data_IF_919494997961
#
_entry.id   IF_919494997961
#
_cell.length_a   1.000
_cell.length_b   1.000
_cell.length_c   1.000
_cell.angle_alpha   90.00
_cell.angle_beta   90.00
_cell.angle_gamma   90.00
#
_symmetry.space_group_name_H-M   'P 1'
#
loop_
_entity.id
_entity.type
_entity.pdbx_description
1 polymer ?
#
# COMPACT_ATOMS: atom_id res chain seq x y z
N UNK A 1 10.37 -8.01 14.16
CA UNK A 1 8.68 -8.06 13.58
C UNK A 1 7.57 -7.44 13.90
N UNK A 2 7.63 -6.08 14.16
CA UNK A 2 6.90 -5.23 14.69
C UNK A 2 6.48 -3.69 13.89
N UNK A 3 5.60 -3.70 12.84
CA UNK A 3 5.67 -2.30 12.06
C UNK A 3 4.47 -1.49 12.73
N UNK A 4 4.56 -0.43 12.00
CA UNK A 4 3.06 0.42 12.73
C UNK A 4 2.92 0.75 10.83
N UNK A 5 1.20 0.77 10.94
CA UNK A 5 0.38 1.15 9.61
C UNK A 5 -0.80 2.09 10.14
N UNK A 6 -0.78 3.28 9.61
CA UNK A 6 -2.18 3.98 9.32
C UNK A 6 -3.08 3.53 8.49
N UNK A 7 -3.74 2.61 8.26
CA UNK A 7 -4.97 2.22 8.05
C UNK A 7 -6.18 3.08 7.88
N UNK A 8 -7.37 3.12 7.05
CA UNK A 8 -8.31 3.62 6.40
C UNK A 8 -9.28 2.88 5.69
N UNK A 9 -10.68 2.89 5.81
CA UNK A 9 -11.16 2.18 4.81
C UNK A 9 -12.48 3.61 4.94
N UNK A 10 -12.73 3.59 3.44
CA UNK A 10 -14.14 4.43 2.96
C UNK A 10 -15.55 4.17 2.16
N UNK A 11 -16.38 3.94 2.65
CA UNK A 11 -17.34 4.01 2.13
C UNK A 11 -17.65 4.32 1.05
N UNK A 12 -18.40 3.23 0.35
CA UNK A 12 -18.63 4.18 -1.20
C UNK A 12 -17.29 4.62 -2.16
N UNK A 13 -16.38 4.36 -1.60
CA UNK A 13 -15.12 5.41 -2.56
C UNK A 13 -14.83 3.83 -3.60
N UNK A 14 -14.20 4.43 -4.70
CA UNK A 14 -13.38 3.76 -5.71
C UNK A 14 -11.79 3.89 -5.22
N UNK A 15 -11.50 2.87 -6.04
CA UNK A 15 -9.68 3.14 -5.63
C UNK A 15 -9.76 4.11 -6.57
N UNK A 16 -9.70 4.90 -7.21
CA UNK A 16 -9.65 6.03 -7.95
C UNK A 16 -9.72 7.10 -6.87
N UNK A 17 -10.52 7.26 -5.87
CA UNK A 17 -10.91 7.80 -4.86
C UNK A 17 -9.83 7.96 -3.86
N UNK A 18 -9.60 6.64 -3.19
CA UNK A 18 -8.26 6.53 -2.49
C UNK A 18 -6.86 6.73 -3.02
N UNK A 19 -6.68 6.47 -4.72
CA UNK A 19 -5.37 6.91 -4.83
C UNK A 19 -5.00 8.23 -4.80
N UNK A 20 -5.81 9.02 -5.36
CA UNK A 20 -6.27 10.54 -5.58
C UNK A 20 -5.85 10.98 -4.23
N UNK A 21 -7.10 10.38 -2.61
CA UNK A 21 -6.82 11.17 -1.49
C UNK A 21 -5.24 10.85 -1.37
N UNK A 22 -4.60 9.66 -1.26
CA UNK A 22 -3.48 9.16 -0.48
C UNK A 22 -2.22 9.96 -1.33
N UNK A 23 -2.30 10.54 -2.69
CA UNK A 23 -1.54 11.24 -3.17
C UNK A 23 -1.53 12.65 -2.84
N UNK A 24 -2.63 13.23 -2.32
CA UNK A 24 -3.18 14.64 -1.67
C UNK A 24 -2.03 14.27 -0.07
N UNK A 25 -1.87 13.39 0.86
CA UNK A 25 -1.72 13.52 1.71
C UNK A 25 -0.27 13.32 1.70
N UNK A 26 0.33 12.68 0.75
CA UNK A 26 1.63 12.29 0.46
C UNK A 26 2.57 13.79 0.02
N UNK A 27 1.78 14.35 -0.60
CA UNK A 27 2.35 15.78 -1.14
C UNK A 27 1.83 16.88 -0.40
N UNK A 28 0.98 16.69 0.46
CA UNK A 28 0.59 17.27 1.32
C UNK A 28 1.67 17.58 3.14
N UNK A 29 1.98 15.98 2.65
CA UNK A 29 2.74 15.90 4.22
C UNK A 29 4.12 16.28 3.88
N UNK A 30 4.76 15.85 2.46
CA UNK A 30 5.96 16.45 1.91
C UNK A 30 6.28 17.69 2.09
N UNK A 31 5.14 18.82 1.78
CA UNK A 31 4.90 20.37 1.63
C UNK A 31 5.36 20.58 3.08
N UNK A 32 4.65 19.86 4.12
CA UNK A 32 4.59 20.48 5.59
C UNK A 32 6.09 20.09 6.49
N UNK A 33 6.74 18.87 5.85
CA UNK A 33 7.97 18.75 6.43
C UNK A 33 9.39 19.75 6.04
N UNK A 34 8.70 20.39 4.70
CA UNK A 34 9.68 21.38 3.82
C UNK A 34 10.07 22.77 4.73
N UNK A 35 8.43 22.79 5.26
CA UNK A 35 8.02 23.92 5.63
C UNK A 35 8.87 24.36 7.11
N UNK A 36 7.87 23.15 8.14
CA UNK A 36 7.43 22.73 9.67
C UNK A 36 9.50 22.38 9.86
N UNK A 37 9.57 21.13 9.36
CA UNK A 37 11.23 20.58 9.78
C UNK A 37 12.22 21.10 8.99
N UNK A 38 12.57 21.85 9.34
CA UNK A 38 14.01 22.32 8.48
C UNK A 38 15.32 22.01 8.89
N UNK A 39 15.30 22.31 10.28
CA UNK A 39 16.16 22.12 11.49
C UNK A 39 16.27 20.72 11.44
N UNK A 40 15.33 19.94 11.44
CA UNK A 40 15.51 18.12 11.76
C UNK A 40 15.91 17.63 10.29
N UNK A 41 15.44 18.18 9.32
CA UNK A 41 16.08 18.28 7.78
C UNK A 41 17.23 18.62 7.38
N UNK A 42 18.11 19.46 8.27
CA UNK A 42 19.20 19.68 7.91
C UNK A 42 20.57 18.52 9.06
N UNK A 43 20.05 18.47 10.23
CA UNK A 43 20.93 17.75 10.69
C UNK A 43 20.77 15.77 10.25
N UNK A 44 19.42 15.81 9.34
CA UNK A 44 19.60 14.31 8.75
C UNK A 44 20.45 14.48 7.31
N UNK A 45 21.24 15.72 6.61
CA UNK A 45 21.33 15.91 5.68
C UNK A 45 20.26 15.79 4.39
N UNK A 46 19.00 15.95 4.64
CA UNK A 46 18.12 16.32 4.02
C UNK A 46 17.58 17.63 3.47
N UNK A 47 18.31 18.47 3.70
CA UNK A 47 17.61 19.56 3.62
C UNK A 47 17.56 20.11 2.25
N UNK A 48 16.76 20.57 1.89
CA UNK A 48 16.57 20.72 0.04
C UNK A 48 16.62 19.47 -0.90
N UNK A 49 16.37 18.52 -0.31
CA UNK A 49 16.53 17.17 -0.98
C UNK A 49 15.26 16.81 -0.98
N UNK A 50 14.41 16.95 -0.49
CA UNK A 50 13.03 16.18 -0.31
C UNK A 50 11.85 16.81 -1.54
N UNK A 51 11.94 16.60 -2.83
CA UNK A 51 10.81 16.78 -3.44
C UNK A 51 10.11 16.48 -3.24
N UNK A 52 8.36 17.32 -3.86
CA UNK A 52 7.32 16.91 -3.96
C UNK A 52 6.97 16.11 -4.99
N UNK A 53 6.00 15.13 -5.08
CA UNK A 53 5.59 14.90 -6.92
C UNK A 53 5.27 15.24 -7.11
N UNK A 54 5.23 14.89 -8.48
CA UNK A 54 3.85 15.62 -9.33
C UNK A 54 2.53 14.63 -9.10
N UNK A 55 1.49 15.34 -9.46
CA UNK A 55 0.30 14.58 -9.37
C UNK A 55 -0.79 15.04 -10.53
N UNK A 56 -1.25 13.96 -11.63
CA UNK A 56 -1.14 12.36 -10.76
C UNK A 56 0.11 11.03 -10.66
N UNK A 57 -0.13 10.57 -10.16
CA UNK A 57 1.32 9.50 -10.06
C UNK A 57 1.04 8.70 -10.94
N UNK A 58 2.03 8.34 -11.66
CA UNK A 58 2.39 6.96 -12.56
C UNK A 58 1.30 5.60 -12.28
N UNK A 59 0.38 5.09 -13.10
CA UNK A 59 -0.21 3.88 -12.63
C UNK A 59 0.26 2.45 -13.87
N UNK A 60 0.94 1.94 -13.21
CA UNK A 60 1.03 0.33 -14.22
C UNK A 60 -0.11 -0.49 -13.54
N UNK A 61 -0.04 -1.54 -14.92
CA UNK A 61 -0.90 -2.36 -14.79
C UNK A 61 0.60 -3.70 -14.45
N UNK A 62 0.24 -4.48 -13.05
CA UNK A 62 0.73 -5.65 -12.83
C UNK A 62 1.41 -6.43 -14.02
N UNK A 63 0.30 -6.74 -14.60
CA UNK A 63 0.62 -7.70 -15.90
C UNK A 63 1.61 -7.54 -16.86
N UNK A 64 1.59 -6.04 -17.35
CA UNK A 64 2.65 -5.19 -18.07
C UNK A 64 3.72 -5.62 -17.95
N UNK A 65 4.21 -5.16 -16.33
CA UNK A 65 5.41 -5.24 -15.78
C UNK A 65 6.15 -6.53 -15.62
N UNK A 66 5.39 -7.09 -15.54
CA UNK A 66 5.93 -8.86 -15.52
C UNK A 66 6.06 -8.95 -16.86
N UNK A 67 5.40 -8.59 -18.09
CA UNK A 67 5.17 -9.33 -19.81
C UNK A 67 6.83 -8.51 -19.96
N UNK A 68 7.10 -6.93 -18.98
CA UNK A 68 8.48 -6.33 -19.78
C UNK A 68 9.47 -6.61 -19.22
N UNK A 69 9.21 -6.99 -17.77
CA UNK A 69 10.57 -7.11 -17.06
C UNK A 69 10.59 -8.60 -16.08
N UNK A 70 9.68 -9.52 -16.60
CA UNK A 70 9.68 -10.68 -15.73
C UNK A 70 9.49 -10.92 -14.53
N UNK A 71 9.98 -12.13 -14.06
CA UNK A 71 9.10 -12.68 -12.49
C UNK A 71 10.07 -10.82 -11.49
N UNK A 72 10.91 -10.36 -11.69
CA UNK A 72 11.63 -9.40 -11.19
C UNK A 72 11.15 -7.91 -11.37
N UNK A 73 10.17 -7.34 -11.91
CA UNK A 73 9.41 -6.46 -12.40
C UNK A 73 9.51 -5.81 -11.00
N UNK A 74 9.17 -5.93 -10.13
CA UNK A 74 9.31 -4.86 -8.84
C UNK A 74 10.57 -4.57 -8.77
N UNK A 75 11.61 -5.30 -8.96
CA UNK A 75 12.83 -4.89 -8.40
C UNK A 75 13.49 -3.93 -9.52
N UNK A 76 13.34 -4.16 -10.52
CA UNK A 76 13.83 -3.10 -11.26
C UNK A 76 12.73 -2.08 -11.69
N UNK A 77 11.51 -1.85 -11.41
CA UNK A 77 10.96 -0.70 -11.66
C UNK A 77 10.86 0.62 -10.31
N UNK A 78 11.03 -0.52 -9.44
CA UNK A 78 11.99 0.36 -8.02
C UNK A 78 13.06 1.03 -8.25
N UNK A 79 13.82 0.63 -9.28
CA UNK A 79 15.23 0.97 -8.93
C UNK A 79 15.39 2.21 -10.29
N UNK A 80 14.59 2.37 -10.98
CA UNK A 80 14.13 2.72 -11.96
C UNK A 80 13.52 3.74 -11.83
N UNK A 81 12.84 4.03 -11.05
CA UNK A 81 11.77 4.89 -10.86
C UNK A 81 12.10 6.01 -10.03
N UNK A 82 12.31 7.64 -10.35
CA UNK A 82 12.72 8.42 -9.67
C UNK A 82 11.40 9.46 -9.15
N UNK A 83 9.90 8.92 -9.01
CA UNK A 83 8.90 9.41 -8.21
C UNK A 83 8.22 8.34 -8.21
N UNK A 84 7.18 8.61 -6.91
CA UNK A 84 6.33 7.50 -6.68
C UNK A 84 5.19 7.22 -7.87
N UNK A 85 4.66 5.40 -7.67
CA UNK A 85 4.08 5.35 -8.31
C UNK A 85 2.99 4.05 -8.11
N UNK A 86 2.07 4.34 -9.04
CA UNK A 86 0.60 2.84 -8.70
C UNK A 86 0.97 1.77 -9.28
N UNK A 87 0.68 0.26 -9.01
CA UNK A 87 0.91 -0.81 -9.83
C UNK A 87 -0.62 -1.25 -9.20
N UNK A 88 -1.54 -1.11 -10.38
CA UNK A 88 -2.61 -2.24 -10.08
C UNK A 88 -2.98 -3.39 -10.65
N UNK A 89 -4.31 -4.03 -10.23
CA UNK A 89 -4.36 -5.48 -11.18
C UNK A 89 -3.92 -6.46 -10.83
N UNK A 90 -3.68 -7.04 -9.69
CA UNK A 90 -2.65 -7.57 -8.33
C UNK A 90 -3.52 -8.95 -8.19
N UNK A 91 -3.79 -10.15 -8.74
CA UNK A 91 -3.99 -10.94 -7.91
C UNK A 91 -3.63 -11.08 -6.16
N UNK A 92 -4.81 -11.74 -5.48
CA UNK A 92 -4.71 -11.32 -4.22
C UNK A 92 -5.45 -12.14 -3.38
N UNK A 93 -6.00 -11.78 -2.27
CA UNK A 93 -6.84 -12.55 -1.17
C UNK A 93 -8.20 -12.28 -1.63
N UNK A 94 -9.27 -12.98 -1.10
CA UNK A 94 -10.69 -13.61 -1.38
C UNK A 94 -11.67 -11.79 -1.04
N UNK A 95 -10.97 -10.87 -0.28
CA UNK A 95 -11.37 -9.74 0.00
C UNK A 95 -11.74 -9.10 -0.81
N UNK A 96 -10.49 -8.40 -1.51
CA UNK A 96 -10.32 -7.39 -2.05
C UNK A 96 -11.33 -8.15 -3.57
N UNK A 97 -11.86 -6.79 -4.58
CA UNK A 97 -12.84 -6.62 -5.40
C UNK A 97 -12.07 -7.67 -6.64
N UNK A 98 -13.07 -8.65 -7.31
CA UNK A 98 -12.06 -9.37 -8.69
C UNK A 98 -13.55 -9.05 -9.39
N UNK A 99 -13.58 -8.74 -10.70
CA UNK A 99 -14.42 -8.90 -11.66
C UNK A 99 -14.00 -9.86 -12.42
N UNK A 100 -15.05 -10.59 -12.01
CA UNK A 100 -15.00 -12.45 -12.62
C UNK A 100 -15.21 -12.33 -14.25
N UNK A 101 -15.89 -11.34 -14.76
CA UNK A 101 -15.85 -11.04 -16.26
C UNK A 101 -14.46 -11.35 -17.00
N UNK A 102 -13.93 -9.79 -16.41
CA UNK A 102 -11.98 -9.63 -16.96
C UNK A 102 -11.20 -10.07 -16.25
N UNK A 103 -11.80 -10.89 -15.25
CA UNK A 103 -10.40 -11.49 -14.01
C UNK A 103 -9.50 -10.81 -13.58
N UNK A 104 -9.91 -8.94 -13.81
CA UNK A 104 -9.47 -7.76 -12.97
C UNK A 104 -9.78 -7.51 -11.68
N UNK A 105 -8.38 -7.24 -10.93
CA UNK A 105 -8.63 -7.07 -9.87
C UNK A 105 -8.31 -5.25 -9.37
N UNK A 106 -9.27 -5.04 -9.00
CA UNK A 106 -9.63 -3.43 -8.62
C UNK A 106 -8.70 -3.09 -7.16
N UNK A 107 -7.68 -3.29 -6.99
CA UNK A 107 -6.91 -3.28 -5.95
C UNK A 107 -5.44 -2.04 -6.93
N UNK A 108 -4.84 -1.56 -5.76
CA UNK A 108 -3.53 -0.75 -6.12
C UNK A 108 -2.36 -1.05 -4.72
N UNK A 109 -1.16 -0.80 -4.98
CA UNK A 109 0.00 -0.51 -4.35
C UNK A 109 0.78 0.16 -4.47
N UNK A 110 1.21 1.49 -3.64
CA UNK A 110 1.78 2.64 -3.88
C UNK A 110 3.21 2.34 -3.47
N UNK A 111 3.98 2.44 -4.61
CA UNK A 111 5.61 2.46 -4.29
C UNK A 111 6.30 3.74 -4.58
N UNK A 112 7.43 3.31 -3.43
CA UNK A 112 8.52 4.25 -3.35
C UNK A 112 10.02 4.25 -4.04
N UNK A 113 10.47 5.07 -4.67
CA UNK A 113 11.38 4.74 -5.20
C UNK A 113 12.56 4.34 -4.91
N UNK A 114 13.06 3.41 -4.81
CA UNK A 114 13.95 2.30 -3.84
C UNK A 114 14.02 1.75 -2.65
N UNK A 115 12.84 2.04 -2.31
CA UNK A 115 12.16 1.28 -1.18
C UNK A 115 11.24 0.29 -0.99
N UNK A 116 10.45 -0.07 -2.22
CA UNK A 116 9.61 -0.59 -2.77
C UNK A 116 8.02 -0.59 -2.32
N UNK A 117 7.28 -1.34 -2.24
CA UNK A 117 5.95 -0.89 -1.43
C UNK A 117 5.94 0.07 0.14
N UNK A 118 5.16 0.97 -0.04
CA UNK A 118 4.40 1.71 0.98
C UNK A 118 3.31 1.33 1.50
N UNK A 119 2.67 1.57 0.62
CA UNK A 119 1.00 0.83 0.51
C UNK A 119 0.44 0.00 -0.29
N UNK A 120 -0.90 -0.69 0.64
CA UNK A 120 -1.43 -1.73 -0.04
C UNK A 120 -2.96 -1.38 -0.32
N UNK A 121 -3.60 -1.48 -1.04
CA UNK A 121 -4.93 -1.12 -1.09
C UNK A 121 -5.76 -1.71 -1.86
N UNK A 122 -6.81 -2.20 -1.82
CA UNK A 122 -8.29 -2.17 -2.58
C UNK A 122 -9.46 -1.81 -2.77
N UNK A 123 -10.49 -1.45 -3.42
CA UNK A 123 -11.83 -2.17 -3.75
C UNK A 123 -12.07 -3.27 -2.67
N UNK A 124 -12.64 -3.35 -1.98
CA UNK A 124 -13.32 -4.27 -1.35
C UNK A 124 -14.63 -5.26 -1.56
N UNK A 125 -14.43 -6.61 -1.69
CA UNK A 125 -15.83 -7.42 -2.10
C UNK A 125 -16.49 -7.35 -1.06
N UNK A 126 -17.81 -7.46 -1.44
CA UNK A 126 -19.53 -7.78 -0.54
C UNK A 126 -20.46 -8.28 -1.09
N UNK A 127 -20.19 -8.85 -2.42
CA UNK A 127 -21.09 -9.96 -2.46
C UNK A 127 -20.97 -11.16 -2.26
N UNK A 128 -21.68 -11.69 -1.24
CA UNK A 128 -22.09 -12.84 -0.56
C UNK A 128 -21.41 -13.88 -1.27
N UNK A 129 -21.83 -14.13 -2.51
CA UNK A 129 -21.28 -15.05 -3.21
C UNK A 129 -20.53 -15.15 -4.27
N UNK A 130 -19.58 -13.96 -4.37
CA UNK A 130 -18.64 -13.99 -4.81
C UNK A 130 -17.32 -14.15 -3.81
N UNK A 131 -17.42 -13.53 -2.47
CA UNK A 131 -16.63 -13.71 -1.22
C UNK A 131 -16.52 -15.66 -1.16
N UNK A 132 -17.99 -16.23 -0.91
CA UNK A 132 -17.83 -17.81 -1.16
C UNK A 132 -17.07 -18.34 -2.89
N UNK A 133 -17.42 -18.36 -3.82
CA UNK A 133 -16.62 -18.40 -4.55
C UNK A 133 -14.85 -18.42 -4.31
N UNK A 134 -14.79 -16.90 -4.27
CA UNK A 134 -13.32 -16.88 -3.76
C UNK A 134 -12.78 -17.97 -3.04
N UNK A 135 -13.48 -17.96 -1.78
CA UNK A 135 -12.86 -19.04 -0.89
C UNK A 135 -12.43 -19.89 -0.88
N UNK A 136 -13.82 -21.00 -1.99
CA UNK A 136 -13.68 -22.08 -2.33
C UNK A 136 -12.15 -22.10 -3.09
N UNK A 137 -12.26 -21.35 -4.26
CA UNK A 137 -11.08 -21.32 -5.01
C UNK A 137 -10.01 -21.09 -4.49
N UNK A 138 -9.45 -20.71 -3.68
CA UNK A 138 -8.36 -20.31 -2.92
C UNK A 138 -8.11 -21.39 -1.47
N UNK A 139 -9.37 -22.39 -1.45
CA UNK A 139 -8.83 -23.22 -0.40
C UNK A 139 -8.67 -22.83 1.17
N UNK A 140 -9.82 -21.89 0.90
CA UNK A 140 -9.94 -20.77 2.16
C UNK A 140 -10.80 -21.37 3.43
N UNK A 141 -10.95 -21.86 4.41
CA UNK A 141 -11.50 -22.03 5.58
C UNK A 141 -12.52 -21.18 5.92
N UNK A 142 -13.92 -21.29 5.14
CA UNK A 142 -15.51 -20.38 5.73
C UNK A 142 -15.51 -20.23 7.16
N UNK A 143 -15.11 -21.22 7.93
CA UNK A 143 -15.45 -21.33 9.31
C UNK A 143 -14.05 -20.06 10.35
N UNK A 144 -13.13 -19.70 9.22
CA UNK A 144 -12.76 -18.43 9.84
C UNK A 144 -13.61 -17.23 9.63
N UNK A 145 -14.21 -17.12 8.72
CA UNK A 145 -15.11 -16.32 8.07
C UNK A 145 -16.15 -15.96 8.61
N UNK A 146 -17.27 -16.58 9.28
CA UNK A 146 -18.35 -16.46 9.81
C UNK A 146 -19.06 -15.58 10.19
N UNK A 147 -18.71 -14.59 10.55
CA UNK A 147 -19.04 -13.07 11.06
C UNK A 147 -19.33 -12.49 9.96
N UNK A 148 -18.14 -12.49 8.59
CA UNK A 148 -17.96 -11.80 7.42
C UNK A 148 -19.36 -12.21 6.72
N UNK A 149 -19.32 -13.61 6.40
CA UNK A 149 -20.26 -14.24 5.58
C UNK A 149 -21.86 -14.16 6.35
N UNK A 150 -22.09 -14.35 7.23
CA UNK A 150 -23.26 -13.83 7.67
C UNK A 150 -24.27 -12.31 7.42
N UNK A 151 -22.97 -11.44 7.57
CA UNK A 151 -22.78 -10.28 7.44
C UNK A 151 -23.50 -9.57 5.59
N UNK A 152 -22.60 -10.39 4.86
CA UNK A 152 -22.74 -10.23 3.36
C UNK A 152 -23.77 -11.51 2.90
N UNK A 153 -24.30 -12.21 3.52
CA UNK A 153 -25.66 -12.72 2.97
C UNK A 153 -26.61 -12.12 3.57
N UNK A 154 -26.90 -11.19 4.90
CA UNK A 154 -27.54 -10.04 4.82
C UNK A 154 -27.66 -8.82 4.63
N UNK A 155 -26.71 -8.75 3.55
CA UNK A 155 -26.48 -7.43 2.53
C UNK A 155 -25.96 -6.32 4.17
N UNK A 156 -25.09 -6.48 4.87
CA UNK A 156 -25.04 -5.65 5.49
C UNK A 156 -23.97 -5.00 5.28
N UNK A 157 -22.80 -5.67 4.55
CA UNK A 157 -21.66 -5.34 3.80
C UNK A 157 -22.08 -3.96 2.96
N UNK A 158 -21.01 -2.99 2.82
CA UNK A 158 -21.38 -1.68 1.87
C UNK A 158 -20.19 -1.72 0.94
N UNK A 159 -20.32 -1.89 -0.22
CA UNK A 159 -18.68 -1.19 -1.16
C UNK A 159 -18.16 -0.62 -0.51
N UNK A 160 -16.82 -0.44 -0.56
CA UNK A 160 -15.78 0.45 0.29
C UNK A 160 -14.45 -0.10 -0.01
N UNK A 161 -13.21 0.87 -0.38
CA UNK A 161 -11.94 0.90 -0.25
C UNK A 161 -11.18 1.25 0.80
N UNK A 162 -10.31 1.07 0.95
CA UNK A 162 -9.00 1.84 1.61
C UNK A 162 -7.85 0.92 1.36
N UNK A 163 -7.01 1.54 2.16
CA UNK A 163 -5.36 1.34 2.66
C UNK A 163 -5.21 1.55 3.60
N UNK A 164 -3.84 0.50 3.61
CA UNK A 164 -2.69 0.48 5.00
C UNK A 164 -1.03 1.29 4.52
N UNK A 165 -0.91 2.78 4.82
CA UNK A 165 0.37 3.04 4.89
C UNK A 165 1.22 2.44 5.88
N UNK A 166 2.37 1.55 5.81
CA UNK A 166 3.24 1.61 6.36
C UNK A 166 4.37 2.75 6.82
N UNK A 167 4.56 2.85 7.95
CA UNK A 167 4.93 4.48 8.57
C UNK A 167 6.45 3.86 8.51
N UNK A 168 6.85 3.35 9.15
CA UNK A 168 8.45 2.97 9.41
C UNK A 168 9.19 2.86 7.37
N UNK A 169 8.35 2.18 6.63
CA UNK A 169 8.76 2.36 5.32
C UNK A 169 8.66 4.14 4.82
N UNK A 170 7.86 4.80 4.98
CA UNK A 170 7.32 6.00 4.68
C UNK A 170 8.26 6.44 5.35
N UNK A 171 8.85 6.47 6.43
CA UNK A 171 9.81 7.58 7.16
C UNK A 171 11.08 7.54 6.72
N UNK A 172 11.36 6.01 6.32
CA UNK A 172 13.14 5.39 5.72
C UNK A 172 13.08 5.89 4.66
N UNK A 173 11.83 6.22 3.65
CA UNK A 173 12.13 6.78 2.26
C UNK A 173 12.38 8.15 2.29
N UNK A 174 11.46 9.37 3.39
CA UNK A 174 11.60 10.49 3.58
C UNK A 174 13.45 10.57 4.02
N UNK A 175 14.17 10.37 5.22
CA UNK A 175 14.63 10.39 5.66
C UNK A 175 15.81 9.57 4.68
N UNK A 176 15.66 8.82 3.95
CA UNK A 176 16.89 8.05 3.12
C UNK A 176 17.88 6.77 4.36
N UNK A 177 16.86 6.38 4.99
CA UNK A 177 17.34 5.68 5.70
C UNK A 177 17.83 4.07 4.84
N UNK A 178 18.95 3.24 5.50
CA UNK A 178 18.71 2.40 5.25
C UNK A 178 18.66 1.20 5.40
N UNK A 179 18.02 0.67 6.47
CA UNK A 179 16.96 -0.07 7.32
C UNK A 179 16.05 0.38 7.89
N UNK A 180 14.83 -0.51 7.87
CA UNK A 180 13.66 0.13 8.62
C UNK A 180 13.69 0.40 9.73
N UNK A 181 14.46 -0.74 10.85
CA UNK A 181 15.02 -0.20 12.17
C UNK A 181 15.74 0.58 12.24
N UNK A 182 16.55 1.84 11.50
CA UNK A 182 17.15 2.78 11.88
C UNK A 182 15.90 3.93 11.99
N UNK A 183 14.65 3.71 11.54
CA UNK A 183 13.67 4.53 12.05
C UNK A 183 12.53 4.15 13.07
N UNK A 184 12.93 3.24 13.99
CA UNK A 184 11.74 2.71 15.09
C UNK A 184 13.12 3.35 16.41
N UNK A 185 12.30 3.43 17.77
CA UNK A 185 12.88 3.49 18.42
C UNK A 185 13.40 2.41 19.84
N UNK A 186 13.08 1.31 19.16
CA UNK A 186 13.30 0.17 19.49
C UNK A 186 12.84 -0.90 18.88
N UNK A 187 13.99 -0.84 17.68
CA UNK A 187 13.55 -2.58 16.15
C UNK A 187 14.04 -3.61 16.85
N UNK A 188 12.92 -4.25 16.49
CA UNK A 188 12.67 -5.82 16.71
C UNK A 188 13.57 -7.05 15.45
N UNK A 189 14.85 -6.75 15.41
CA UNK A 189 15.89 -6.97 14.00
C UNK A 189 16.05 -8.46 14.65
N UNK A 190 15.75 -9.57 13.47
CA UNK A 190 16.42 -10.75 14.05
C UNK A 190 17.56 -10.78 13.89
N UNK A 191 17.99 -11.89 14.94
CA UNK A 191 19.57 -11.66 15.29
C UNK A 191 20.15 -10.87 16.06
N UNK A 192 19.33 -9.76 16.34
CA UNK A 192 20.39 -8.78 16.70
C UNK A 192 19.40 -8.66 18.33
N UNK A 193 20.33 -8.29 19.33
CA UNK A 193 19.89 -8.51 20.94
C UNK A 193 20.65 -6.67 21.32
N UNK A 194 19.43 -5.89 21.50
CA UNK A 194 19.75 -4.41 22.06
C UNK A 194 19.68 -5.05 24.10
N UNK A 195 21.11 -3.97 24.58
CA UNK A 195 21.23 -4.06 25.39
C UNK A 195 19.93 -2.75 25.88
N UNK A 196 18.68 -2.53 26.78
CA UNK A 196 17.83 -1.31 27.12
C UNK A 196 19.19 -0.80 28.10
#
# INVERSE_FOLDING_TARGET
YEFTQLDFEVRNATSRDIMEFVEEILCGLLKSLKRDMQEELECLGRHGAIKVPSKPFRVYDRAELEEKHGKNWEMKIVQEAEEPFWVVNIPREFYDFEDFETGKWDNYDLFLPKYGEVLSGAKREWEYHKIVKKLDRDGVRKENFKLLLQLARENKIQPSAGAGIGIERLIAWIVRAKHIGDVQAFPKIPGAVYEL
#
